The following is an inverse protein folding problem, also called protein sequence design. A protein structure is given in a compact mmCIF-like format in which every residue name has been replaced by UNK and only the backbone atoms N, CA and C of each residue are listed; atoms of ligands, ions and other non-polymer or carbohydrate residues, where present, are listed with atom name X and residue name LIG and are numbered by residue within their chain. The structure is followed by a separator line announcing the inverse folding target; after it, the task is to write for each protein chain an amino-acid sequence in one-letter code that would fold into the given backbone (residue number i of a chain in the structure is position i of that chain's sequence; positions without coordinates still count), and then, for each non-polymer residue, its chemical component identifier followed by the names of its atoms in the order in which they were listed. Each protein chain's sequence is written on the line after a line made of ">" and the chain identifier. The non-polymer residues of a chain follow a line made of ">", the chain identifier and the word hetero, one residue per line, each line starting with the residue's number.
data_IF_068350493729
#
_entry.id   IF_068350493729
#
_cell.length_a   1.000
_cell.length_b   1.000
_cell.length_c   1.000
_cell.angle_alpha   90.00
_cell.angle_beta   90.00
_cell.angle_gamma   90.00
#
_symmetry.space_group_name_H-M   'P 1'
#
loop_
_entity.id
_entity.type
_entity.pdbx_description
1 polymer ?
#
# COMPACT_ATOMS: atom_id res chain seq x y z
N UNK A 1 8.24 2.36 18.30
CA UNK A 1 9.14 1.45 17.95
C UNK A 1 9.14 0.80 16.93
N UNK A 2 10.21 -0.14 16.32
CA UNK A 2 10.05 -0.49 14.89
C UNK A 2 10.10 -1.87 15.47
N UNK A 3 9.02 -2.23 14.76
CA UNK A 3 8.57 -3.72 14.75
C UNK A 3 8.77 -4.50 13.74
N UNK A 4 8.68 -4.28 12.23
CA UNK A 4 8.82 -4.81 10.91
C UNK A 4 10.31 -4.16 10.50
N UNK A 5 10.76 -5.18 9.23
CA UNK A 5 11.60 -4.79 8.46
C UNK A 5 11.33 -5.63 7.04
N UNK A 6 12.14 -4.88 5.83
CA UNK A 6 12.11 -6.26 5.22
C UNK A 6 12.67 -8.03 5.00
N UNK A 7 12.79 -7.46 6.24
CA UNK A 7 13.51 -9.13 6.73
C UNK A 7 12.50 -10.06 7.50
N UNK A 8 11.58 -9.48 7.99
CA UNK A 8 10.78 -10.01 8.71
C UNK A 8 9.79 -9.12 9.73
N UNK A 9 8.94 -9.79 10.88
CA UNK A 9 8.63 -8.72 11.95
C UNK A 9 8.93 -9.65 12.92
N UNK A 10 8.71 -8.55 14.18
CA UNK A 10 9.08 -8.71 15.63
C UNK A 10 7.51 -9.36 16.35
N UNK A 11 7.09 -10.65 16.00
CA UNK A 11 5.80 -11.13 16.57
C UNK A 11 5.98 -10.85 17.84
N UNK A 12 6.40 -10.86 18.73
CA UNK A 12 6.47 -11.02 20.56
C UNK A 12 6.15 -9.73 20.72
N UNK A 13 7.05 -9.17 20.33
CA UNK A 13 7.19 -7.68 20.60
C UNK A 13 5.53 -7.04 20.16
N UNK A 14 5.04 -7.15 18.55
CA UNK A 14 3.75 -6.93 18.41
C UNK A 14 2.67 -7.51 19.19
N UNK A 15 2.50 -8.80 20.01
CA UNK A 15 1.63 -9.44 20.85
C UNK A 15 2.40 -8.41 22.24
N UNK A 16 3.18 -7.71 22.35
CA UNK A 16 3.32 -7.58 23.70
C UNK A 16 2.57 -5.89 23.95
N UNK A 17 2.61 -5.05 22.70
CA UNK A 17 2.27 -3.86 22.29
C UNK A 17 0.54 -4.44 22.34
N UNK A 18 0.26 -5.24 22.66
CA UNK A 18 -1.28 -5.18 22.73
C UNK A 18 -2.13 -4.42 21.23
N UNK A 19 -1.87 -4.22 20.36
CA UNK A 19 -2.31 -3.69 19.12
C UNK A 19 -3.87 -3.87 19.32
N UNK A 20 -4.62 -2.80 19.03
CA UNK A 20 -5.98 -2.76 18.71
C UNK A 20 -6.16 -3.24 17.31
N UNK A 21 -5.26 -2.55 16.69
CA UNK A 21 -5.35 -2.97 14.66
C UNK A 21 -3.92 -3.28 14.24
N UNK A 22 -3.60 -3.89 13.87
CA UNK A 22 -2.27 -4.17 12.67
C UNK A 22 -2.50 -3.85 11.58
N UNK A 23 -1.77 -3.13 10.60
CA UNK A 23 -1.82 -2.42 9.18
C UNK A 23 -1.21 -3.40 8.56
N UNK A 24 -1.35 -4.61 7.85
CA UNK A 24 0.02 -5.38 6.68
C UNK A 24 -0.23 -4.76 5.53
N UNK A 25 0.98 -5.34 4.80
CA UNK A 25 1.21 -5.40 3.81
C UNK A 25 1.92 -6.51 3.10
N UNK A 26 0.51 -7.21 2.49
CA UNK A 26 0.69 -8.84 2.04
C UNK A 26 1.83 -9.09 0.98
N UNK A 27 2.32 -8.03 -0.04
CA UNK A 27 3.01 -8.44 -1.05
C UNK A 27 4.17 -8.20 -0.18
N UNK A 28 4.56 -7.52 0.74
CA UNK A 28 6.05 -7.29 1.58
C UNK A 28 6.49 -7.66 2.71
N UNK A 29 5.40 -8.13 3.28
CA UNK A 29 5.08 -8.96 4.36
C UNK A 29 5.18 -10.96 4.34
N UNK A 30 5.78 -11.40 5.44
CA UNK A 30 5.67 -12.97 5.42
C UNK A 30 4.41 -13.33 5.57
N UNK A 31 3.55 -13.62 4.49
CA UNK A 31 2.46 -14.76 5.21
C UNK A 31 2.05 -15.42 6.34
N UNK A 32 3.48 -16.09 6.89
CA UNK A 32 3.48 -16.93 7.92
C UNK A 32 3.01 -16.60 9.09
N UNK A 33 3.86 -15.05 9.61
CA UNK A 33 3.58 -14.47 10.59
C UNK A 33 2.17 -13.78 10.48
N UNK A 34 2.03 -12.97 9.91
CA UNK A 34 0.75 -12.75 9.48
C UNK A 34 -0.29 -13.42 9.96
N UNK A 35 -0.61 -14.56 9.64
CA UNK A 35 -1.23 -15.91 10.10
C UNK A 35 -1.07 -15.82 11.64
N UNK A 36 -0.22 -15.95 12.27
CA UNK A 36 0.30 -15.81 13.63
C UNK A 36 -0.25 -14.75 14.43
N UNK A 37 -0.08 -14.07 14.10
CA UNK A 37 -0.62 -12.31 14.52
C UNK A 37 -2.62 -13.07 14.45
N UNK A 38 -3.34 -13.05 13.70
CA UNK A 38 -4.44 -13.64 12.89
C UNK A 38 -4.76 -14.77 14.27
N UNK A 39 -3.98 -15.87 14.43
CA UNK A 39 -4.16 -16.62 15.74
C UNK A 39 -4.58 -16.43 16.90
N UNK A 40 -3.50 -15.20 17.38
CA UNK A 40 -3.63 -14.54 18.25
C UNK A 40 -4.05 -13.83 18.90
N UNK A 41 -5.66 -13.41 17.86
CA UNK A 41 -7.11 -12.78 17.66
C UNK A 41 -6.51 -11.43 17.88
N UNK A 42 -5.67 -10.47 17.01
CA UNK A 42 -5.10 -9.63 16.74
C UNK A 42 -5.78 -8.90 15.46
N UNK A 43 -6.66 -7.95 15.34
CA UNK A 43 -7.21 -7.63 14.08
C UNK A 43 -6.11 -6.80 12.90
N UNK A 44 -6.14 -7.39 11.46
CA UNK A 44 -6.15 -7.37 10.81
C UNK A 44 -6.26 -6.73 9.49
N UNK A 45 -5.62 -5.53 9.31
CA UNK A 45 -6.52 -4.46 7.91
C UNK A 45 -5.18 -4.93 7.21
N UNK A 46 -5.78 -5.67 5.98
CA UNK A 46 -4.53 -6.26 4.78
C UNK A 46 -4.56 -5.42 3.58
N UNK A 47 -3.85 -4.27 3.94
CA UNK A 47 -3.41 -3.24 2.45
C UNK A 47 -3.36 -3.68 0.98
N UNK A 48 -4.27 -3.02 0.32
CA UNK A 48 -4.19 -3.95 -1.07
C UNK A 48 -3.47 -2.66 -1.58
N UNK A 49 -2.37 -2.83 -2.60
CA UNK A 49 -1.52 -1.98 -3.13
C UNK A 49 -1.21 -2.49 -4.68
N UNK A 50 -2.27 -2.42 -5.36
CA UNK A 50 -2.44 -2.74 -7.05
C UNK A 50 -3.00 -1.78 -7.88
N UNK A 51 -3.28 -0.73 -7.31
CA UNK A 51 -3.92 0.63 -8.34
C UNK A 51 -3.47 1.87 -7.92
N UNK A 52 -3.37 2.49 -8.51
CA UNK A 52 -3.80 4.21 -7.71
C UNK A 52 -5.28 4.16 -6.69
N UNK A 53 -5.98 3.84 -7.47
CA UNK A 53 -7.21 3.67 -6.98
C UNK A 53 -7.26 3.38 -5.21
N UNK A 54 -6.57 2.13 -4.96
CA UNK A 54 -6.47 1.39 -3.83
C UNK A 54 -5.94 2.61 -2.87
N UNK A 55 -4.95 3.25 -3.30
CA UNK A 55 -4.38 4.30 -2.24
C UNK A 55 -5.54 5.16 -1.57
N UNK A 56 -6.81 5.51 -2.53
CA UNK A 56 -8.12 6.04 -1.39
C UNK A 56 -8.77 5.50 -0.86
N UNK A 57 -8.97 4.10 -1.95
CA UNK A 57 -9.86 3.31 -0.50
C UNK A 57 -9.20 2.76 0.45
N UNK A 58 -7.89 2.34 0.31
CA UNK A 58 -7.31 2.20 2.24
C UNK A 58 -6.97 3.55 3.10
N UNK A 59 -7.00 4.38 2.53
CA UNK A 59 -7.50 5.56 3.23
C UNK A 59 -8.97 6.02 3.81
N UNK A 60 -9.34 5.37 2.86
CA UNK A 60 -11.15 5.47 3.26
C UNK A 60 -11.77 4.45 4.12
N UNK A 61 -11.06 3.11 4.14
CA UNK A 61 -11.48 1.69 5.28
C UNK A 61 -10.60 2.60 6.19
N UNK A 62 -9.29 2.51 6.22
CA UNK A 62 -8.71 3.14 7.61
C UNK A 62 -8.84 4.05 8.53
N UNK A 63 -10.31 5.05 7.85
CA UNK A 63 -11.10 6.13 8.63
C UNK A 63 -12.12 5.68 9.54
N UNK A 64 -12.29 4.45 9.47
CA UNK A 64 -12.88 4.07 10.23
C UNK A 64 -12.33 3.96 11.74
N UNK A 65 -11.40 3.67 11.60
CA UNK A 65 -10.30 3.03 12.96
C UNK A 65 -9.61 4.32 13.51
N UNK A 66 -9.72 5.80 12.94
CA UNK A 66 -9.48 6.70 13.54
C UNK A 66 -10.78 6.74 14.67
N UNK A 67 -10.21 8.12 15.31
CA UNK A 67 -10.93 9.05 16.29
C UNK A 67 -11.85 10.39 15.72
N UNK A 68 -11.46 10.57 14.66
CA UNK A 68 -11.73 11.25 13.77
C UNK A 68 -12.30 11.21 12.24
N UNK A 69 -13.07 10.17 11.56
CA UNK A 69 -12.92 9.55 10.46
C UNK A 69 -13.65 10.40 9.09
N UNK A 70 -13.80 11.95 9.51
CA UNK A 70 -13.82 12.67 8.78
C UNK A 70 -12.36 13.04 7.66
N UNK A 71 -11.30 12.81 8.48
CA UNK A 71 -9.84 13.41 8.01
C UNK A 71 -9.80 12.25 6.26
N UNK A 72 -10.10 11.20 7.38
CA UNK A 72 -9.34 9.64 6.00
C UNK A 72 -10.47 9.90 5.06
N UNK A 73 -11.83 10.36 5.18
CA UNK A 73 -12.71 10.48 4.14
C UNK A 73 -12.91 11.79 3.47
N UNK A 74 -11.94 12.57 3.80
CA UNK A 74 -11.93 13.94 2.88
C UNK A 74 -10.60 13.73 2.03
N UNK A 75 -9.05 12.83 3.12
CA UNK A 75 -8.32 12.87 1.77
C UNK A 75 -8.43 12.14 0.99
N UNK A 76 -9.23 10.36 1.17
CA UNK A 76 -9.64 9.94 0.22
C UNK A 76 -10.40 10.83 -1.09
N UNK A 77 -11.11 11.29 -0.60
CA UNK A 77 -11.94 12.34 -1.72
C UNK A 77 -10.97 13.28 -2.58
N UNK A 78 -10.26 13.82 -1.81
CA UNK A 78 -8.93 14.73 -2.51
C UNK A 78 -8.27 13.87 -3.42
N UNK A 79 -7.94 12.90 -2.85
CA UNK A 79 -6.56 11.89 -4.11
C UNK A 79 -7.52 11.65 -5.13
N UNK A 80 -9.03 11.09 -5.02
CA UNK A 80 -9.67 11.01 -6.19
C UNK A 80 -9.68 12.14 -7.27
N UNK A 81 -9.81 13.23 -6.62
CA UNK A 81 -10.07 14.15 -7.52
C UNK A 81 -8.92 14.61 -8.37
N UNK A 82 -7.66 14.90 -7.51
CA UNK A 82 -6.59 14.49 -7.74
C UNK A 82 -6.13 13.97 -8.87
N UNK A 83 -6.34 12.77 -8.45
CA UNK A 83 -6.11 11.55 -9.62
C UNK A 83 -6.86 11.57 -11.22
N UNK A 84 -8.42 12.09 -11.15
CA UNK A 84 -8.98 12.44 -11.91
C UNK A 84 -8.82 13.45 -12.61
N UNK A 85 -8.08 14.44 -12.31
CA UNK A 85 -7.41 15.91 -12.55
C UNK A 85 -6.06 15.39 -13.90
N UNK A 86 -5.42 14.52 -12.88
CA UNK A 86 -4.60 13.98 -13.39
C UNK A 86 -4.40 13.22 -14.80
N UNK A 87 -5.56 12.54 -14.82
CA UNK A 87 -5.66 11.65 -15.87
C UNK A 87 -6.75 12.60 -16.98
N UNK A 88 -7.09 13.43 -16.86
CA UNK A 88 -7.96 14.08 -17.96
C UNK A 88 -6.48 15.15 -18.59
N UNK A 89 -5.76 15.33 -17.36
CA UNK A 89 -4.24 15.76 -17.96
C UNK A 89 -3.15 15.38 -18.71
N UNK A 90 -3.45 14.15 -18.74
CA UNK A 90 -2.02 12.78 -19.25
C UNK A 90 -2.73 11.97 -19.86
N UNK A 91 -4.12 12.35 -20.35
CA UNK A 91 -4.42 11.37 -21.28
C UNK A 91 -3.68 11.24 -23.02
N UNK A 92 -2.84 10.54 -22.45
CA UNK A 92 -1.81 10.53 -23.82
C UNK A 92 -2.17 9.19 -24.27
N UNK A 93 -2.34 9.30 -25.90
CA UNK A 93 -2.61 8.20 -26.65
C UNK A 93 -1.63 7.26 -27.16
N UNK A 94 0.05 7.85 -27.05
CA UNK A 94 1.30 7.02 -27.48
C UNK A 94 1.68 7.02 -26.46
N UNK A 95 2.06 5.37 -26.42
CA UNK A 95 2.83 4.51 -24.92
C UNK A 95 4.02 4.74 -25.14
N UNK A 96 4.98 5.35 -24.05
CA UNK A 96 6.97 5.26 -24.11
C UNK A 96 7.02 4.33 -23.80
N UNK A 97 7.99 3.88 -24.25
CA UNK A 97 8.83 2.01 -23.40
C UNK A 97 9.59 2.84 -22.36
N UNK A 98 9.79 2.19 -21.40
CA UNK A 98 10.14 2.68 -20.51
C UNK A 98 11.39 1.76 -19.70
N UNK A 99 12.06 1.85 -18.92
CA UNK A 99 13.05 0.57 -18.33
C UNK A 99 13.18 1.54 -16.66
N UNK A 100 12.33 1.11 -15.87
CA UNK A 100 12.56 1.76 -14.48
C UNK A 100 13.97 0.55 -13.47
N UNK A 101 14.75 1.24 -13.37
CA UNK A 101 15.61 0.69 -12.30
C UNK A 101 15.51 0.84 -11.00
N UNK A 102 15.75 0.36 -9.89
CA UNK A 102 15.25 0.29 -8.63
C UNK A 102 16.71 0.31 -8.07
N UNK A 103 17.63 -0.82 -8.60
CA UNK A 103 18.81 -0.38 -8.25
C UNK A 103 20.28 -0.51 -8.77
N UNK A 104 21.69 -0.41 -8.98
CA UNK A 104 22.47 -0.48 -9.52
C UNK A 104 23.57 -1.94 -9.47
N UNK A 105 23.37 -2.31 -8.63
CA UNK A 105 23.99 -3.46 -8.26
C UNK A 105 23.25 -4.13 -7.43
N UNK A 106 22.88 -5.65 -7.31
CA UNK A 106 22.50 -6.10 -8.80
C UNK A 106 21.64 -5.00 -9.51
N UNK A 107 21.28 -4.97 -10.88
CA UNK A 107 20.09 -3.95 -11.58
C UNK A 107 19.02 -4.92 -10.91
N UNK A 108 18.09 -4.13 -10.20
CA UNK A 108 16.47 -4.80 -10.11
C UNK A 108 15.86 -4.03 -10.61
N UNK A 109 14.58 -4.21 -11.55
CA UNK A 109 13.73 -3.59 -12.09
C UNK A 109 11.78 -4.01 -11.61
N UNK A 110 11.33 -3.60 -12.28
CA UNK A 110 9.73 -4.32 -11.56
C UNK A 110 9.06 -4.87 -12.83
N UNK A 111 8.66 -5.77 -13.00
CA UNK A 111 7.72 -6.62 -14.14
C UNK A 111 6.36 -6.81 -13.84
N UNK A 112 5.20 -6.40 -14.61
CA UNK A 112 4.26 -6.91 -15.07
C UNK A 112 3.71 -6.34 -14.31
N UNK A 113 2.48 -6.81 -13.27
CA UNK A 113 1.51 -5.18 -12.83
C UNK A 113 1.78 -5.16 -11.64
N UNK A 114 3.19 -5.46 -10.73
CA UNK A 114 3.47 -5.29 -9.68
C UNK A 114 3.82 -3.67 -9.75
N UNK A 115 3.60 -3.20 -7.95
CA UNK A 115 4.18 -1.80 -8.18
C UNK A 115 5.36 -1.45 -8.41
N UNK A 116 5.62 -0.02 -8.70
CA UNK A 116 4.81 0.84 -8.96
C UNK A 116 4.37 0.70 -10.57
N UNK A 117 4.45 -0.54 -11.28
CA UNK A 117 3.60 0.00 -12.91
C UNK A 117 2.73 0.29 -13.38
N UNK A 118 1.46 0.34 -12.16
CA UNK A 118 0.61 1.28 -12.46
C UNK A 118 0.17 2.85 -12.46
N UNK A 119 1.60 3.51 -12.16
CA UNK A 119 2.48 4.87 -11.87
C UNK A 119 2.16 5.05 -13.34
N UNK A 120 3.43 4.56 -14.19
CA UNK A 120 3.78 4.32 -15.78
C UNK A 120 2.63 4.14 -16.38
N UNK A 121 1.73 3.35 -16.02
CA UNK A 121 0.77 3.01 -17.04
C UNK A 121 -0.33 4.24 -17.37
N UNK A 122 -0.06 4.83 -15.93
CA UNK A 122 -1.19 6.02 -15.68
C UNK A 122 -0.94 7.17 -16.74
N UNK A 123 0.54 7.16 -16.84
CA UNK A 123 1.17 8.62 -18.18
C UNK A 123 0.89 7.97 -18.87
N UNK A 124 0.49 6.73 -19.54
CA UNK A 124 0.87 6.78 -20.93
C UNK A 124 2.74 6.57 -21.35
#
# INVERSE_FOLDING_TARGET
>A
EKVSNYQGIKLERIIALQPDLVIAWPAGNPAKELEKLKQFGVPIYYSTTGTLEDIANNIEQLSQYSDDPSKGQKAARDFREELTALKAKYNTTEKVRYFYQLSEKPIITVAGKNWPSEVFNFCG
#
